data_IF_804114418074
#
_entry.id   IF_804114418074
#
_cell.length_a   1.000
_cell.length_b   1.000
_cell.length_c   1.000
_cell.angle_alpha   90.00
_cell.angle_beta   90.00
_cell.angle_gamma   90.00
#
_symmetry.space_group_name_H-M   'P 1'
#
loop_
_entity.id
_entity.type
_entity.pdbx_description
1 polymer ?
#
# COMPACT_ATOMS: atom_id res chain seq x y z
N UNK A 1 -8.79 6.26 -22.11
CA UNK A 1 -8.01 6.19 -21.45
C UNK A 1 -8.11 6.14 -19.79
N UNK A 2 -8.16 4.68 -19.34
CA UNK A 2 -8.12 3.83 -18.12
C UNK A 2 -7.59 4.80 -17.35
N UNK A 3 -7.85 5.36 -16.17
CA UNK A 3 -7.38 5.68 -14.82
C UNK A 3 -7.21 4.82 -13.93
N UNK A 4 -6.33 4.19 -13.36
CA UNK A 4 -5.52 3.88 -12.28
C UNK A 4 -5.63 4.09 -10.95
N UNK A 5 -6.33 4.13 -9.68
CA UNK A 5 -5.89 4.71 -8.95
C UNK A 5 -5.81 3.72 -7.71
N UNK A 6 -4.67 3.75 -6.39
CA UNK A 6 -4.90 2.95 -5.13
C UNK A 6 -6.29 4.01 -4.31
N UNK A 7 -7.20 3.15 -4.12
CA UNK A 7 -8.66 3.24 -2.90
C UNK A 7 -7.96 3.57 -1.33
N UNK A 8 -8.10 4.76 -0.81
CA UNK A 8 -8.26 5.32 0.58
C UNK A 8 -8.40 4.72 1.33
N UNK A 9 -8.13 4.01 2.70
CA UNK A 9 -9.04 3.48 3.66
C UNK A 9 -10.67 4.15 3.73
N UNK A 10 -11.42 3.51 4.33
CA UNK A 10 -12.96 4.27 4.65
C UNK A 10 -12.18 5.15 5.70
N UNK A 11 -12.99 6.36 5.69
CA UNK A 11 -12.71 7.31 6.78
C UNK A 11 -13.31 6.85 8.11
N UNK A 12 -12.15 6.41 8.92
CA UNK A 12 -13.18 6.53 10.50
C UNK A 12 -13.52 8.25 10.90
N UNK A 13 -14.86 8.12 11.10
CA UNK A 13 -15.38 9.48 11.35
C UNK A 13 -14.59 10.09 12.64
N UNK A 14 -14.08 11.20 12.24
CA UNK A 14 -13.44 12.20 12.79
C UNK A 14 -12.44 12.79 13.49
N UNK A 15 -11.26 12.70 12.65
CA UNK A 15 -10.22 13.48 13.23
C UNK A 15 -8.87 13.91 11.95
N UNK A 16 -8.32 15.13 12.04
CA UNK A 16 -7.83 15.40 11.14
C UNK A 16 -6.64 14.40 10.21
N UNK A 17 -6.58 14.96 8.72
CA UNK A 17 -6.15 14.33 7.70
C UNK A 17 -4.60 13.91 8.11
N UNK A 18 -3.79 13.94 9.16
CA UNK A 18 -2.85 13.48 10.08
C UNK A 18 -2.45 11.46 10.52
N UNK A 19 -4.29 11.61 10.55
CA UNK A 19 -4.55 10.35 10.98
C UNK A 19 -5.09 9.25 10.18
N UNK A 20 -5.40 9.64 9.16
CA UNK A 20 -5.86 8.73 8.17
C UNK A 20 -4.91 7.71 7.01
N UNK A 21 -3.55 8.01 7.00
CA UNK A 21 -2.65 7.22 6.23
C UNK A 21 -1.81 6.01 7.30
N UNK A 22 -1.72 6.50 8.38
CA UNK A 22 -1.05 5.52 9.23
C UNK A 22 -1.61 4.72 9.99
N UNK A 23 -3.32 4.10 10.29
CA UNK A 23 -3.87 2.93 11.02
C UNK A 23 -3.96 1.84 9.41
N UNK A 24 -4.35 1.93 8.33
CA UNK A 24 -4.31 0.85 7.39
C UNK A 24 -3.18 0.13 7.38
N UNK A 25 -1.82 1.14 7.14
CA UNK A 25 -0.43 0.73 6.64
C UNK A 25 -0.58 -0.19 7.98
N UNK A 26 -0.26 0.21 9.02
CA UNK A 26 -0.19 -0.17 10.21
C UNK A 26 -0.76 -1.53 10.66
N UNK A 27 -1.82 -1.49 10.13
CA UNK A 27 -2.81 -2.54 10.64
C UNK A 27 -2.40 -3.98 10.00
N UNK A 28 -2.08 -4.05 8.97
CA UNK A 28 -1.78 -5.43 7.77
C UNK A 28 -3.33 -5.94 7.67
N UNK A 29 -4.60 -5.38 7.70
CA UNK A 29 -5.54 -6.03 7.93
C UNK A 29 -6.34 -6.26 5.83
N UNK A 30 -5.30 -5.82 5.20
CA UNK A 30 -5.71 -6.48 3.75
C UNK A 30 -7.05 -5.35 3.23
N UNK A 31 -7.41 -4.10 3.90
CA UNK A 31 -8.59 -4.07 3.34
C UNK A 31 -8.62 -2.33 2.07
N UNK A 32 -7.06 -2.63 1.76
CA UNK A 32 -6.78 -1.77 0.84
C UNK A 32 -7.03 -2.34 -0.79
N UNK A 33 -7.28 -1.41 -1.57
CA UNK A 33 -7.70 -2.23 -2.85
C UNK A 33 -7.61 -0.98 -3.96
N UNK A 34 -7.52 -1.80 -5.78
CA UNK A 34 -6.91 -0.76 -6.64
C UNK A 34 -8.27 -1.03 -7.21
N UNK A 35 -8.82 0.00 -7.70
CA UNK A 35 -8.87 0.07 -8.76
C UNK A 35 -8.86 0.78 -10.06
N UNK A 36 -9.85 0.43 -11.27
CA UNK A 36 -9.17 1.00 -12.47
C UNK A 36 -10.98 1.95 -13.22
N UNK A 37 -10.78 2.85 -13.61
CA UNK A 37 -11.72 3.83 -13.89
C UNK A 37 -11.61 4.13 -15.36
N UNK A 38 -12.79 3.50 -16.40
CA UNK A 38 -12.95 3.96 -17.68
C UNK A 38 -13.81 5.31 -17.86
N UNK A 39 -13.47 6.00 -18.47
CA UNK A 39 -14.06 7.38 -18.63
C UNK A 39 -15.06 7.18 -19.96
N UNK A 40 -15.34 6.35 -20.31
CA UNK A 40 -15.99 6.23 -21.81
C UNK A 40 -16.88 5.83 -21.25
N UNK A 41 -17.01 4.84 -20.68
CA UNK A 41 -18.06 3.84 -19.82
C UNK A 41 -18.67 4.32 -18.63
N UNK A 42 -18.08 5.57 -18.31
CA UNK A 42 -18.26 5.91 -16.65
C UNK A 42 -18.26 4.82 -15.35
N UNK A 43 -17.23 3.49 -15.62
CA UNK A 43 -17.44 2.50 -14.95
C UNK A 43 -16.24 2.04 -13.82
N UNK A 44 -16.48 2.02 -12.22
CA UNK A 44 -15.09 1.64 -11.75
C UNK A 44 -15.82 -0.12 -11.30
N UNK A 45 -14.10 -0.46 -11.41
CA UNK A 45 -13.62 -1.78 -11.59
C UNK A 45 -12.99 -2.00 -10.47
N UNK A 46 -13.08 -3.13 -9.77
CA UNK A 46 -11.94 -3.41 -8.65
C UNK A 46 -10.76 -4.23 -9.21
N UNK A 47 -9.75 -4.06 -9.57
CA UNK A 47 -8.85 -5.16 -9.92
C UNK A 47 -7.99 -5.77 -8.80
N UNK A 48 -7.12 -5.05 -7.93
CA UNK A 48 -6.89 -6.26 -6.60
C UNK A 48 -7.04 -5.52 -5.45
N UNK A 49 -7.90 -6.67 -4.52
CA UNK A 49 -7.94 -5.81 -3.15
C UNK A 49 -7.56 -6.92 -2.61
N UNK A 50 -7.46 -7.16 -0.69
CA UNK A 50 -6.48 -7.59 0.06
C UNK A 50 -5.28 -6.95 0.04
N UNK A 51 -4.96 -5.56 -0.50
CA UNK A 51 -3.58 -5.23 0.09
C UNK A 51 -3.38 -4.38 1.68
N UNK A 52 -2.70 -4.39 2.10
CA UNK A 52 -2.26 -3.78 3.52
C UNK A 52 -2.03 -2.34 3.51
N UNK A 53 -2.01 -1.68 1.89
CA UNK A 53 -1.75 -0.47 1.52
C UNK A 53 -1.64 -0.20 0.49
N UNK A 54 -1.96 0.27 -0.57
CA UNK A 54 -1.87 0.44 -1.93
C UNK A 54 -0.98 1.79 -1.66
N UNK A 55 0.47 1.91 -1.82
CA UNK A 55 1.18 3.22 -2.22
C UNK A 55 1.24 3.76 -3.48
N UNK A 56 2.10 2.51 -4.08
CA UNK A 56 1.95 3.13 -5.39
C UNK A 56 1.89 2.12 -6.65
N UNK A 57 1.54 2.35 -7.85
CA UNK A 57 1.18 2.16 -8.97
C UNK A 57 2.53 2.13 -10.12
N UNK A 58 2.79 1.38 -11.18
CA UNK A 58 3.49 1.25 -12.11
C UNK A 58 2.43 0.06 -13.06
N UNK A 59 2.91 0.76 -14.32
CA UNK A 59 2.16 -0.21 -15.65
C UNK A 59 3.67 -0.65 -16.27
N UNK A 60 3.56 -1.55 -17.02
CA UNK A 60 4.62 -1.90 -17.72
C UNK A 60 4.15 -1.13 -19.15
N UNK A 61 5.36 -1.32 -19.84
CA UNK A 61 5.54 -0.53 -21.28
C UNK A 61 4.35 -0.91 -22.47
N UNK A 62 3.84 -2.33 -22.27
CA UNK A 62 3.33 -3.22 -23.08
C UNK A 62 2.02 -3.51 -22.39
N UNK A 63 1.74 -2.27 -21.25
CA UNK A 63 0.26 -2.20 -21.03
C UNK A 63 -0.31 -3.15 -20.02
N UNK A 64 0.30 -4.56 -19.74
CA UNK A 64 -0.71 -5.66 -19.66
C UNK A 64 -0.07 -5.75 -17.90
N UNK A 65 1.18 -5.61 -17.46
CA UNK A 65 1.81 -6.01 -15.87
C UNK A 65 1.40 -4.64 -14.88
N UNK A 66 0.07 -4.96 -14.42
CA UNK A 66 0.30 -3.39 -13.26
C UNK A 66 1.39 -3.92 -11.96
N UNK A 67 1.78 -2.93 -11.53
CA UNK A 67 3.16 -3.05 -10.18
C UNK A 67 2.11 -2.44 -8.68
N UNK A 68 2.03 -2.58 -7.78
CA UNK A 68 1.02 -2.45 -6.89
C UNK A 68 2.01 -2.57 -5.98
N UNK A 69 2.83 -1.36 -5.06
CA UNK A 69 3.71 -1.36 -3.98
C UNK A 69 2.26 -1.88 -2.73
N UNK A 70 2.43 -3.00 -1.91
CA UNK A 70 1.82 -2.98 -0.42
C UNK A 70 2.88 -2.67 0.87
N UNK A 71 2.24 -1.31 1.11
CA UNK A 71 3.31 -1.10 1.86
C UNK A 71 3.43 -1.76 3.30
N UNK A 72 2.23 -2.03 3.51
CA UNK A 72 1.95 -3.16 4.95
C UNK A 72 3.11 -4.40 4.88
N UNK A 73 2.71 -5.38 3.89
CA UNK A 73 3.40 -6.49 3.39
C UNK A 73 4.83 -6.50 3.35
N UNK A 74 5.26 -4.91 2.95
CA UNK A 74 6.63 -5.00 2.28
C UNK A 74 7.14 -5.53 1.21
N UNK A 75 5.66 -5.26 0.17
CA UNK A 75 6.52 -6.14 -1.56
C UNK A 75 5.67 -5.42 -2.28
N UNK A 76 5.58 -5.59 -3.69
CA UNK A 76 4.97 -5.43 -5.01
C UNK A 76 4.51 -6.50 -5.42
N UNK A 77 3.17 -6.77 -5.76
CA UNK A 77 2.33 -7.49 -6.34
C UNK A 77 2.57 -7.01 -7.95
N UNK A 78 2.62 -7.90 -8.82
CA UNK A 78 2.52 -8.00 -10.34
C UNK A 78 1.07 -8.68 -10.67
N UNK A 79 0.11 -7.74 -10.76
CA UNK A 79 -0.95 -8.32 -11.95
C UNK A 79 -1.34 -8.01 -12.56
N UNK A 80 -2.22 -9.15 -13.72
CA UNK A 80 -2.68 -8.46 -15.02
C UNK A 80 -3.23 -7.27 -15.08
N UNK A 81 -3.40 -6.23 -15.87
CA UNK A 81 -4.09 -4.69 -15.87
C UNK A 81 -5.41 -5.02 -15.91
N UNK A 82 -5.57 -5.99 -17.13
CA UNK A 82 -6.99 -6.32 -17.73
C UNK A 82 -8.12 -7.27 -16.43
N UNK A 83 -7.26 -7.74 -15.57
CA UNK A 83 -7.90 -9.09 -14.72
C UNK A 83 -8.79 -7.74 -13.78
N UNK A 84 -9.52 -8.55 -13.22
CA UNK A 84 -10.39 -7.97 -12.04
C UNK A 84 -10.67 -8.89 -11.24
N UNK A 85 -10.75 -8.11 -9.70
CA UNK A 85 -11.86 -9.09 -8.86
C UNK A 85 -10.32 -9.95 -8.11
N UNK A 86 -9.00 -9.45 -8.54
CA UNK A 86 -7.97 -10.35 -7.82
C UNK A 86 -7.74 -9.66 -6.26
N UNK A 87 -7.38 -11.13 -6.04
CA UNK A 87 -6.79 -10.71 -4.15
C UNK A 87 -5.40 -11.16 -4.00
N UNK A 88 -4.89 -10.11 -3.40
CA UNK A 88 -3.18 -9.96 -3.03
C UNK A 88 -3.17 -11.93 -2.39
N UNK A 89 -2.04 -12.18 -2.77
CA UNK A 89 -1.76 -13.25 -2.47
C UNK A 89 -2.66 -14.41 -3.00
N UNK A 90 -3.25 -14.50 -3.44
CA UNK A 90 -4.30 -15.19 -4.26
C UNK A 90 -3.72 -16.14 -5.50
N UNK A 91 -4.34 -17.01 -5.76
CA UNK A 91 -3.58 -18.57 -7.00
C UNK A 91 -3.32 -17.32 -8.22
N UNK A 92 -3.93 -16.13 -8.27
CA UNK A 92 -3.62 -15.13 -10.24
C UNK A 92 -3.06 -13.85 -9.43
N UNK A 93 -2.65 -13.93 -8.23
CA UNK A 93 -1.85 -12.76 -7.60
C UNK A 93 -0.38 -12.98 -7.15
N UNK A 94 0.44 -13.15 -8.44
CA UNK A 94 2.25 -12.81 -7.41
C UNK A 94 2.42 -11.89 -7.03
N UNK A 95 3.54 -12.28 -5.91
CA UNK A 95 4.58 -11.16 -5.22
C UNK A 95 5.63 -11.07 -6.34
N UNK A 96 5.84 -10.00 -6.87
CA UNK A 96 6.99 -9.42 -8.10
C UNK A 96 8.66 -9.72 -7.18
N UNK A 97 8.16 -8.94 -6.07
CA UNK A 97 9.42 -8.96 -4.86
C UNK A 97 8.71 -8.89 -3.59
N UNK A 98 9.28 -9.08 -2.57
CA UNK A 98 8.91 -9.10 -1.17
C UNK A 98 10.02 -9.04 -0.53
N UNK A 99 9.79 -8.89 1.20
CA UNK A 99 10.81 -8.75 1.80
C UNK A 99 11.45 -7.42 1.66
N UNK A 100 11.03 -6.79 1.10
CA UNK A 100 11.52 -5.32 0.95
C UNK A 100 12.42 -4.85 2.73
N UNK A 101 13.07 -3.61 2.21
CA UNK A 101 13.83 -3.33 3.56
C UNK A 101 13.69 -2.08 3.91
N UNK A 102 12.39 -1.87 3.45
CA UNK A 102 11.34 -0.64 4.02
C UNK A 102 10.23 -0.75 3.73
N UNK A 103 9.63 0.20 3.86
CA UNK A 103 8.07 0.06 3.64
C UNK A 103 7.69 1.12 2.09
N UNK A 104 7.49 0.28 0.64
CA UNK A 104 7.55 0.86 -0.25
C UNK A 104 6.48 1.75 -0.65
N UNK A 105 6.92 2.97 -1.15
CA UNK A 105 5.96 3.75 -1.68
C UNK A 105 5.30 4.09 -2.82
N UNK A 106 5.87 4.86 -3.92
CA UNK A 106 5.79 5.64 -4.85
C UNK A 106 6.67 4.39 -5.95
N UNK A 107 6.04 3.46 -7.21
CA UNK A 107 7.12 2.91 -8.00
C UNK A 107 7.12 3.73 -9.17
N UNK A 108 7.90 4.15 -9.84
CA UNK A 108 8.36 4.42 -10.95
C UNK A 108 8.80 3.29 -12.38
N UNK A 109 8.52 3.11 -13.33
CA UNK A 109 9.04 1.73 -14.66
C UNK A 109 9.79 2.98 -15.42
N UNK A 110 10.96 2.74 -15.46
CA UNK A 110 11.95 2.77 -16.72
C UNK A 110 11.73 2.52 -18.60
N UNK A 111 11.84 2.97 -19.45
CA UNK A 111 11.55 2.43 -20.75
C UNK A 111 12.50 1.37 -20.97
N UNK A 112 13.46 0.72 -19.98
CA UNK A 112 14.51 -0.60 -20.16
C UNK A 112 13.60 -1.59 -19.11
N UNK A 113 12.57 -1.29 -18.45
CA UNK A 113 11.76 -2.23 -17.72
C UNK A 113 12.10 -2.26 -16.33
N UNK A 114 13.17 -1.18 -15.88
CA UNK A 114 13.62 -0.95 -14.58
C UNK A 114 12.57 -0.66 -13.58
N UNK A 115 12.18 -1.28 -12.37
CA UNK A 115 11.13 -0.99 -11.91
C UNK A 115 12.27 -0.51 -10.53
N UNK A 116 11.82 0.90 -10.36
CA UNK A 116 11.69 2.42 -9.53
C UNK A 116 11.13 2.01 -7.94
N UNK A 117 11.38 1.43 -7.00
CA UNK A 117 10.81 1.84 -6.02
C UNK A 117 11.17 2.33 -4.69
N UNK A 118 10.42 3.27 -4.71
CA UNK A 118 10.63 4.39 -3.05
C UNK A 118 10.30 3.68 -2.14
N UNK A 119 11.10 3.97 -0.63
CA UNK A 119 10.71 3.80 0.41
C UNK A 119 10.15 5.01 1.00
N UNK A 120 8.80 4.95 1.83
CA UNK A 120 7.94 6.03 2.49
C UNK A 120 9.08 6.00 3.83
N UNK A 121 8.99 5.17 4.50
CA UNK A 121 10.31 4.72 5.94
C UNK A 121 11.04 3.91 6.20
N UNK A 122 11.54 3.51 6.63
CA UNK A 122 12.99 3.04 6.82
C UNK A 122 11.87 1.53 7.82
N UNK A 123 12.64 0.57 8.21
CA UNK A 123 12.22 -1.04 8.58
C UNK A 123 12.20 -0.55 10.00
N UNK A 124 10.64 -0.85 10.86
CA UNK A 124 10.36 -0.59 12.09
C UNK A 124 10.81 -2.21 12.91
N UNK A 125 11.21 -2.53 14.01
CA UNK A 125 11.95 -3.84 14.23
C UNK A 125 10.43 -3.77 15.33
N UNK A 126 9.97 -3.11 15.98
CA UNK A 126 8.76 -2.71 16.71
C UNK A 126 7.48 -3.19 15.84
N UNK A 127 6.83 -2.55 14.86
CA UNK A 127 5.98 -2.96 13.80
C UNK A 127 5.94 -4.06 13.55
N UNK A 128 6.81 -4.93 13.24
CA UNK A 128 7.05 -6.58 12.65
C UNK A 128 7.05 -7.32 13.72
N UNK A 129 7.31 -6.51 14.93
CA UNK A 129 7.51 -7.71 16.39
C UNK A 129 6.18 -7.84 16.77
N UNK A 130 5.53 -6.50 16.64
CA UNK A 130 3.30 -6.85 16.93
C UNK A 130 2.37 -6.71 15.78
N UNK A 131 3.14 -7.06 14.15
CA UNK A 131 2.15 -7.49 13.25
C UNK A 131 1.08 -7.59 13.23
N UNK A 132 0.60 -9.01 14.05
CA UNK A 132 -0.42 -10.11 14.55
C UNK A 132 -1.00 -9.33 15.95
N UNK A 133 -0.55 -8.12 16.24
CA UNK A 133 -1.28 -7.57 17.53
C UNK A 133 -1.93 -6.42 17.22
N UNK A 134 -3.56 -6.48 16.82
CA UNK A 134 -3.97 -5.10 16.91
C UNK A 134 -4.33 -4.63 18.06
N UNK A 135 -4.54 -5.34 19.13
CA UNK A 135 -4.69 -4.13 20.62
C UNK A 135 -3.29 -3.71 20.53
N UNK A 136 -2.17 -4.04 20.48
CA UNK A 136 -0.78 -3.23 20.83
C UNK A 136 -0.72 -2.40 19.63
N UNK A 137 -1.38 -2.22 18.93
CA UNK A 137 -0.95 -1.17 17.41
C UNK A 137 -2.06 -0.26 17.65
N UNK A 138 -3.39 -0.47 18.23
CA UNK A 138 -4.34 0.33 18.56
C UNK A 138 -4.07 1.03 19.66
N UNK A 139 -3.59 0.63 20.50
CA UNK A 139 -2.83 1.51 21.69
C UNK A 139 -1.86 2.33 21.09
N UNK A 140 -0.85 2.25 20.68
CA UNK A 140 0.52 3.11 20.29
C UNK A 140 -0.19 3.82 18.82
N UNK A 141 -1.46 3.67 17.73
CA UNK A 141 -1.41 4.50 17.54
C UNK A 141 -2.97 5.76 17.80
N UNK A 142 -2.85 5.86 19.47
CA UNK A 142 -3.49 6.50 20.03
C UNK A 142 -2.29 7.62 21.29
N UNK A 143 -1.10 6.61 21.02
CA UNK A 143 -0.08 7.76 22.23
C UNK A 143 0.07 9.03 21.02
N UNK A 144 0.74 9.37 21.72
CA UNK A 144 1.23 10.95 22.00
C UNK A 144 2.08 10.88 20.74
N UNK A 145 2.26 12.24 19.84
CA UNK A 145 2.98 11.53 18.08
C UNK A 145 4.60 11.35 18.65
N UNK A 146 5.05 12.34 20.07
CA UNK A 146 6.36 11.78 20.29
C UNK A 146 6.47 10.12 20.85
N UNK A 147 6.08 9.64 21.12
CA UNK A 147 5.56 8.11 20.81
C UNK A 147 5.85 7.44 19.67
N UNK A 148 4.76 7.99 19.43
CA UNK A 148 4.80 7.33 17.55
C UNK A 148 5.96 7.67 17.00
N UNK A 149 6.50 9.11 17.22
CA UNK A 149 7.28 8.93 16.21
C UNK A 149 8.97 7.71 16.74
N UNK A 150 8.69 7.61 18.35
CA UNK A 150 10.17 7.07 18.92
C UNK A 150 9.83 5.46 18.19
N UNK A 151 8.67 4.54 18.52
CA UNK A 151 8.17 3.69 17.78
C UNK A 151 8.04 3.22 16.69
N UNK A 152 7.49 4.18 15.59
CA UNK A 152 7.72 3.84 14.30
C UNK A 152 9.31 4.33 13.65
N UNK A 153 10.32 4.77 14.15
CA UNK A 153 11.41 5.67 13.93
C UNK A 153 11.06 6.26 12.60
N UNK A 154 9.94 7.31 12.95
CA UNK A 154 9.39 8.45 12.03
C UNK A 154 10.53 9.59 11.86
N UNK A 155 10.78 10.01 10.96
CA UNK A 155 12.05 11.32 10.95
C UNK A 155 11.60 12.26 12.20
N UNK A 156 12.56 12.92 12.56
CA UNK A 156 12.12 14.53 13.35
C UNK A 156 11.05 15.39 12.65
N UNK A 157 11.50 15.43 11.49
CA UNK A 157 11.08 16.71 10.33
C UNK A 157 9.73 15.88 9.70
N UNK A 158 9.10 14.60 9.82
CA UNK A 158 7.99 13.97 9.38
C UNK A 158 6.52 15.11 9.08
N UNK A 159 5.67 15.63 8.24
CA UNK A 159 4.91 16.57 8.44
C UNK A 159 3.25 16.06 8.75
#
# INVERSE_FOLDING_TARGET
>A
RRVISPCPPKPLRKTGWKALSAPSSSAHTGTGCVYVYDPSARTVEQVLGGVAGAAGLALSEDGRTLYVSDLGNRCVWAVDADARELTAGGKNCGSFVSGLPGYPGALALDEDGTLYISYRWTRSGWLEKHADSTLLRGIALRAGENIQKKLFKLPADAP
#
